data_IF_020157243892
#
_entry.id   IF_020157243892
#
_cell.length_a   1.000
_cell.length_b   1.000
_cell.length_c   1.000
_cell.angle_alpha   90.00
_cell.angle_beta   90.00
_cell.angle_gamma   90.00
#
_symmetry.space_group_name_H-M   'P 1'
#
loop_
_entity.id
_entity.type
_entity.pdbx_description
1 polymer ?
#
# COMPACT_ATOMS: atom_id res chain seq x y z
N UNK A 1 -22.72 23.40 -38.31
CA UNK A 1 -21.25 23.84 -37.75
C UNK A 1 -20.76 22.24 -38.03
N UNK A 2 -19.21 22.23 -39.10
CA UNK A 2 -19.13 21.11 -40.14
C UNK A 2 -18.60 19.94 -39.23
N UNK A 3 -18.70 18.73 -39.65
CA UNK A 3 -18.34 17.91 -39.80
C UNK A 3 -16.13 17.44 -38.86
N UNK A 4 -15.50 18.54 -39.75
CA UNK A 4 -14.24 18.44 -39.52
C UNK A 4 -14.44 18.98 -38.01
N UNK A 5 -15.04 19.56 -37.62
CA UNK A 5 -14.72 20.49 -36.41
C UNK A 5 -15.01 19.72 -35.29
N UNK A 6 -15.96 18.97 -35.53
CA UNK A 6 -16.61 17.82 -34.41
C UNK A 6 -15.35 17.04 -34.65
N UNK A 7 -14.67 16.16 -35.36
CA UNK A 7 -13.46 15.41 -35.17
C UNK A 7 -12.75 15.96 -34.57
N UNK A 8 -12.05 17.50 -35.00
CA UNK A 8 -10.74 18.06 -34.29
C UNK A 8 -11.66 18.32 -32.85
N UNK A 9 -12.54 18.29 -32.54
CA UNK A 9 -13.07 18.45 -30.94
C UNK A 9 -12.74 17.58 -30.31
N UNK A 10 -12.97 16.09 -30.72
CA UNK A 10 -13.47 14.57 -30.25
C UNK A 10 -11.70 13.89 -30.52
N UNK A 11 -10.91 15.06 -31.17
CA UNK A 11 -9.56 14.47 -31.05
C UNK A 11 -8.85 15.04 -30.15
N UNK A 12 -9.01 16.36 -29.87
CA UNK A 12 -8.73 17.04 -28.88
C UNK A 12 -8.77 16.62 -27.16
N UNK A 13 -10.46 16.23 -27.04
CA UNK A 13 -10.65 15.75 -26.11
C UNK A 13 -10.34 14.92 -25.53
N UNK A 14 -10.06 13.63 -26.40
CA UNK A 14 -9.52 12.39 -26.58
C UNK A 14 -8.30 12.40 -26.15
N UNK A 15 -7.25 13.55 -26.53
CA UNK A 15 -6.19 13.63 -26.29
C UNK A 15 -5.60 14.05 -25.15
N UNK A 16 -6.69 14.96 -25.00
CA UNK A 16 -7.08 15.35 -23.11
C UNK A 16 -6.60 14.58 -21.97
N UNK A 17 -7.44 13.50 -21.99
CA UNK A 17 -8.48 12.53 -21.37
C UNK A 17 -7.11 11.46 -21.07
N UNK A 18 -6.21 11.22 -22.08
CA UNK A 18 -5.46 10.12 -22.70
C UNK A 18 -4.03 10.68 -22.07
N UNK A 19 -4.02 11.83 -21.76
CA UNK A 19 -2.98 12.28 -21.24
C UNK A 19 -2.96 12.85 -19.86
N UNK A 20 -4.24 12.96 -19.47
CA UNK A 20 -4.59 13.45 -17.89
C UNK A 20 -4.09 11.86 -16.93
N UNK A 21 -4.63 11.10 -17.61
CA UNK A 21 -4.78 9.49 -16.88
C UNK A 21 -3.05 9.01 -16.75
N UNK A 22 -2.28 9.17 -18.00
CA UNK A 22 -1.19 8.91 -18.09
C UNK A 22 -0.08 9.81 -17.21
N UNK A 23 -0.28 10.75 -16.77
CA UNK A 23 0.39 11.56 -16.24
C UNK A 23 0.24 11.58 -14.49
N UNK A 24 -1.16 10.84 -14.18
CA UNK A 24 -1.82 11.43 -12.93
C UNK A 24 -1.15 9.80 -12.39
N UNK A 25 -0.93 8.50 -13.51
CA UNK A 25 -0.55 7.29 -12.99
C UNK A 25 1.19 7.11 -12.49
N UNK A 26 2.02 7.97 -13.51
CA UNK A 26 3.55 8.36 -13.15
C UNK A 26 3.67 9.34 -11.93
N UNK A 27 2.89 10.11 -11.51
CA UNK A 27 3.03 11.12 -10.56
C UNK A 27 2.93 10.22 -9.17
N UNK A 28 1.85 8.92 -9.94
CA UNK A 28 2.05 8.12 -8.12
C UNK A 28 2.83 7.46 -8.00
N UNK A 29 3.40 6.29 -9.47
CA UNK A 29 5.00 5.96 -9.00
C UNK A 29 6.11 7.07 -8.35
N UNK A 30 6.06 7.67 -8.78
CA UNK A 30 7.26 9.02 -8.35
C UNK A 30 7.23 9.20 -7.05
N UNK A 31 5.70 9.58 -6.13
CA UNK A 31 5.60 9.81 -5.42
C UNK A 31 5.57 8.88 -4.22
N UNK A 32 5.57 7.39 -4.43
CA UNK A 32 5.41 5.82 -4.17
C UNK A 32 6.63 5.81 -3.64
N UNK A 33 7.45 5.89 -4.75
CA UNK A 33 9.20 5.67 -5.03
C UNK A 33 9.80 6.48 -3.87
N UNK A 34 9.41 8.01 -3.98
CA UNK A 34 10.10 8.77 -3.09
C UNK A 34 9.67 8.05 -1.68
N UNK A 35 8.93 8.11 -1.25
CA UNK A 35 8.27 7.35 -0.33
C UNK A 35 8.59 6.47 0.65
N UNK A 36 9.26 5.83 -0.60
CA UNK A 36 9.92 4.14 -0.24
C UNK A 36 11.44 4.54 0.22
N UNK A 37 12.03 5.26 -0.47
CA UNK A 37 13.52 6.07 -0.55
C UNK A 37 13.33 6.81 0.44
N UNK A 38 12.61 7.54 1.27
CA UNK A 38 12.49 8.14 2.43
C UNK A 38 12.44 7.12 3.95
N UNK A 39 12.01 5.67 3.46
CA UNK A 39 11.71 4.73 4.00
C UNK A 39 12.98 4.01 4.57
N UNK A 40 13.47 3.50 3.14
CA UNK A 40 14.66 2.80 3.37
C UNK A 40 16.30 3.39 4.06
N UNK A 41 15.63 4.83 3.71
CA UNK A 41 16.99 5.88 4.54
C UNK A 41 16.68 6.24 5.94
N UNK A 42 16.14 5.26 6.93
CA UNK A 42 15.23 5.70 8.20
C UNK A 42 14.30 6.96 8.18
N UNK A 43 14.34 7.72 7.63
CA UNK A 43 13.21 8.42 7.69
C UNK A 43 12.00 8.56 7.72
N UNK A 44 11.96 7.76 8.83
CA UNK A 44 10.02 6.73 8.94
C UNK A 44 8.97 8.06 9.35
N UNK A 45 9.75 9.37 9.89
CA UNK A 45 8.61 10.51 9.89
C UNK A 45 7.97 10.70 8.43
N UNK A 46 9.09 11.21 7.57
CA UNK A 46 9.07 11.51 6.45
C UNK A 46 8.40 10.28 5.17
N UNK A 47 8.66 9.64 5.55
CA UNK A 47 8.03 8.41 4.55
C UNK A 47 6.65 8.20 5.12
N UNK A 48 6.44 7.77 6.53
CA UNK A 48 4.79 7.81 6.72
C UNK A 48 3.98 9.03 6.42
N UNK A 49 4.51 10.68 6.48
CA UNK A 49 3.31 11.55 5.86
C UNK A 49 4.15 11.61 4.41
N UNK A 50 4.80 11.23 3.89
CA UNK A 50 4.44 10.98 2.73
C UNK A 50 3.19 9.46 2.25
N UNK A 51 3.76 8.79 2.27
CA UNK A 51 2.41 7.61 2.19
C UNK A 51 0.80 8.08 2.85
N UNK A 52 1.20 8.94 3.97
CA UNK A 52 -0.15 9.42 4.30
C UNK A 52 -0.98 10.87 3.05
N UNK A 53 -0.04 11.42 2.50
CA UNK A 53 -0.02 12.22 1.35
C UNK A 53 -0.93 11.77 -0.19
N UNK A 54 0.07 10.43 -0.57
CA UNK A 54 -0.96 9.17 -1.12
C UNK A 54 -2.33 9.42 -1.07
N UNK A 55 -2.24 9.08 -0.10
CA UNK A 55 -3.57 8.17 0.55
C UNK A 55 -5.17 8.20 0.44
N UNK A 56 -4.55 10.13 1.02
CA UNK A 56 -5.54 11.50 0.70
C UNK A 56 -5.82 11.91 -0.35
N UNK A 57 -4.87 12.34 -1.22
CA UNK A 57 -5.38 13.00 -2.21
C UNK A 57 -5.26 11.91 -3.51
N UNK A 58 -5.39 11.01 -3.34
CA UNK A 58 -6.36 9.77 -4.71
C UNK A 58 -7.07 8.53 -3.82
N UNK A 59 -8.66 9.76 -3.89
CA UNK A 59 -9.58 8.92 -3.39
C UNK A 59 -9.72 7.93 -4.57
N UNK A 60 -9.46 7.79 -5.78
CA UNK A 60 -9.87 6.83 -7.25
C UNK A 60 -8.68 5.34 -6.90
N UNK A 61 -7.79 5.43 -5.90
CA UNK A 61 -6.36 4.94 -5.85
C UNK A 61 -6.85 3.81 -4.20
N UNK A 62 -7.35 2.69 -4.06
CA UNK A 62 -7.09 2.11 -2.77
C UNK A 62 -5.77 1.26 -3.37
N UNK A 63 -4.38 1.98 -2.10
CA UNK A 63 -3.36 1.33 -2.32
C UNK A 63 -3.30 0.91 -1.14
N UNK A 64 -3.33 -0.65 -0.91
CA UNK A 64 -2.96 -1.42 0.44
C UNK A 64 -1.18 -1.54 0.49
N UNK A 65 -0.34 -1.17 -0.41
CA UNK A 65 0.98 -0.62 -0.56
C UNK A 65 1.40 0.13 0.40
N UNK A 66 0.82 1.38 0.14
CA UNK A 66 1.13 2.67 0.87
C UNK A 66 0.66 2.75 1.85
N UNK A 67 -0.69 1.46 2.55
CA UNK A 67 -1.31 1.50 3.86
C UNK A 67 -0.26 0.64 4.60
N UNK A 68 0.20 -0.19 4.00
CA UNK A 68 1.30 -0.79 5.03
C UNK A 68 2.80 -0.23 5.09
N UNK A 69 2.97 0.57 3.80
CA UNK A 69 4.55 1.22 4.06
C UNK A 69 4.28 2.12 4.78
N UNK A 70 2.75 2.86 5.22
CA UNK A 70 2.77 3.58 6.70
C UNK A 70 2.83 3.18 7.87
N UNK A 71 2.33 2.08 7.79
CA UNK A 71 2.02 0.99 9.40
C UNK A 71 3.72 0.73 9.51
N UNK A 72 4.42 0.27 8.90
CA UNK A 72 5.70 0.03 8.59
C UNK A 72 6.57 1.08 9.66
N UNK A 73 5.97 1.90 8.68
CA UNK A 73 7.05 3.60 9.26
C UNK A 73 6.74 3.97 10.41
N UNK A 74 5.41 4.00 11.12
CA UNK A 74 4.66 4.24 12.23
C UNK A 74 5.18 3.11 13.22
N UNK A 75 5.19 2.01 12.96
CA UNK A 75 6.03 0.93 13.68
C UNK A 75 7.31 1.03 14.37
N UNK A 76 8.55 1.94 13.16
CA UNK A 76 9.47 2.43 13.50
C UNK A 76 9.53 3.28 14.50
N UNK A 77 8.58 4.26 14.67
CA UNK A 77 8.46 4.87 15.22
C UNK A 77 8.15 4.86 16.64
N UNK A 78 7.50 3.77 16.67
CA UNK A 78 6.93 3.21 18.21
C UNK A 78 5.81 3.88 18.02
N UNK A 79 4.77 3.94 17.34
CA UNK A 79 3.34 4.45 17.16
C UNK A 79 3.03 3.55 17.50
N UNK A 80 2.59 3.00 17.96
CA UNK A 80 2.06 1.18 17.85
C UNK A 80 0.73 1.56 17.62
N UNK A 81 -0.04 1.91 18.38
CA UNK A 81 -1.48 2.23 17.79
C UNK A 81 -2.03 2.48 16.50
N UNK A 82 -1.11 4.01 15.89
CA UNK A 82 -1.34 4.46 14.48
C UNK A 82 -0.76 2.97 13.47
N UNK A 83 0.68 2.59 13.75
CA UNK A 83 0.26 1.28 13.18
C UNK A 83 -0.92 -0.35 13.02
N UNK A 84 -1.25 0.26 14.49
CA UNK A 84 -1.97 -1.15 14.01
C UNK A 84 -3.59 -1.06 13.52
N UNK A 85 -3.77 0.62 13.85
CA UNK A 85 -5.25 1.13 12.69
C UNK A 85 -4.48 0.83 11.21
N UNK A 86 -3.51 0.94 11.10
CA UNK A 86 -2.97 0.70 9.97
C UNK A 86 -3.34 -0.23 9.33
N UNK A 87 -2.76 -1.22 10.07
CA UNK A 87 -2.98 -2.59 9.66
C UNK A 87 -4.41 -3.10 9.54
N UNK A 88 -5.02 -3.04 10.47
CA UNK A 88 -6.34 -3.15 10.49
C UNK A 88 -7.40 -2.33 9.38
N UNK A 89 -6.98 -1.59 9.28
CA UNK A 89 -7.59 -0.90 8.03
C UNK A 89 -7.54 -1.66 6.16
N UNK A 90 -6.11 -2.24 6.50
CA UNK A 90 -5.69 -2.85 5.12
C UNK A 90 -6.47 -4.43 5.21
N UNK A 91 -6.85 -4.91 6.54
CA UNK A 91 -7.68 -6.29 6.44
C UNK A 91 -9.22 -5.73 6.47
N UNK A 92 -9.58 -4.61 6.68
CA UNK A 92 -11.30 -4.54 6.78
C UNK A 92 -11.35 -3.92 5.07
N UNK A 93 -10.54 -3.25 4.41
CA UNK A 93 -10.63 -2.33 3.17
C UNK A 93 -10.57 -3.04 2.33
N UNK A 94 -9.61 -4.17 2.05
CA UNK A 94 -8.98 -4.74 1.14
C UNK A 94 -8.66 -6.11 1.55
N UNK A 95 -9.89 -6.78 1.74
CA UNK A 95 -9.75 -8.36 1.77
C UNK A 95 -9.11 -9.18 0.47
N UNK A 96 -8.27 -10.30 0.81
CA UNK A 96 -7.55 -10.99 0.09
C UNK A 96 -6.47 -10.39 -0.84
N UNK A 97 -6.54 -9.19 -0.28
CA UNK A 97 -4.69 -8.17 -0.75
C UNK A 97 -3.21 -9.47 -0.88
N UNK A 98 -2.29 -8.74 -1.16
CA UNK A 98 -1.35 -9.57 -1.26
C UNK A 98 -0.21 -9.19 0.02
N UNK A 99 -1.03 -8.02 0.49
CA UNK A 99 -0.65 -7.16 1.66
C UNK A 99 -1.12 -7.86 3.24
N UNK A 100 -2.11 -8.89 3.10
CA UNK A 100 -2.95 -9.16 4.24
C UNK A 100 -1.88 -9.97 5.45
N UNK A 101 -1.11 -10.49 5.01
CA UNK A 101 -0.12 -11.41 5.36
C UNK A 101 0.51 -10.55 6.23
N UNK A 102 1.42 -9.87 5.50
CA UNK A 102 2.75 -8.36 6.18
C UNK A 102 1.44 -7.74 7.41
N UNK A 103 0.26 -7.13 7.02
CA UNK A 103 -0.14 -6.78 8.08
C UNK A 103 -0.75 -7.72 9.11
N UNK A 104 -1.29 -9.08 9.07
CA UNK A 104 -1.06 -9.87 10.39
C UNK A 104 0.08 -9.87 11.02
N UNK A 105 1.18 -9.97 10.48
CA UNK A 105 2.44 -10.03 10.69
C UNK A 105 2.72 -8.85 11.64
N UNK A 106 2.69 -7.86 11.07
CA UNK A 106 2.98 -6.55 11.92
C UNK A 106 2.39 -6.09 13.26
N UNK A 107 0.68 -6.86 12.81
CA UNK A 107 -0.08 -6.89 14.38
C UNK A 107 0.54 -7.87 15.22
N UNK A 108 1.12 -8.82 14.76
CA UNK A 108 1.88 -9.86 15.68
C UNK A 108 3.19 -9.08 16.14
N UNK A 109 3.89 -8.49 15.69
CA UNK A 109 5.34 -7.63 15.76
C UNK A 109 4.47 -6.65 17.16
N UNK A 110 3.46 -5.51 16.46
CA UNK A 110 3.55 -4.57 17.40
C UNK A 110 2.29 -5.39 19.41
N UNK A 111 2.30 -6.77 18.99
CA UNK A 111 1.64 -7.54 20.18
C UNK A 111 2.58 -7.74 20.87
N UNK A 112 3.55 -8.05 20.35
CA UNK A 112 5.19 -8.33 21.04
C UNK A 112 5.77 -7.55 21.75
N UNK A 113 5.86 -6.05 21.33
CA UNK A 113 6.02 -4.76 21.61
C UNK A 113 5.11 -4.28 22.94
N UNK A 114 4.04 -4.84 23.16
CA UNK A 114 3.20 -4.64 24.09
C UNK A 114 3.05 -5.34 25.33
N UNK A 115 4.42 -6.34 25.05
CA UNK A 115 4.03 -7.87 25.73
C UNK A 115 3.24 -9.10 26.09
N UNK A 116 2.17 -8.87 24.39
CA UNK A 116 1.65 -9.73 24.70
C UNK A 116 1.61 -10.91 23.33
N UNK A 117 1.81 -12.07 23.96
CA UNK A 117 2.79 -13.23 23.24
C UNK A 117 1.90 -14.11 23.13
N UNK A 118 0.06 -13.88 23.61
CA UNK A 118 -0.63 -15.07 22.82
C UNK A 118 -1.50 -13.93 22.08
N UNK A 119 -1.41 -12.80 22.01
CA UNK A 119 -1.95 -11.82 20.73
C UNK A 119 -0.80 -12.21 19.53
N UNK A 120 0.26 -11.79 20.04
CA UNK A 120 1.05 -11.98 18.84
C UNK A 120 1.21 -13.58 18.07
N UNK A 121 1.29 -14.37 18.87
CA UNK A 121 0.93 -15.72 18.67
C UNK A 121 -0.35 -16.42 17.35
N UNK A 122 -1.51 -15.86 18.00
CA UNK A 122 -2.81 -15.98 16.82
C UNK A 122 -2.63 -15.18 16.01
N UNK A 123 -1.78 -14.08 15.59
CA UNK A 123 -2.24 -13.16 14.69
C UNK A 123 -0.67 -13.63 13.63
N UNK A 124 0.50 -14.53 13.96
CA UNK A 124 1.26 -15.39 13.63
C UNK A 124 0.28 -16.67 12.86
N UNK A 125 -0.30 -16.76 13.60
CA UNK A 125 -0.87 -18.12 12.76
C UNK A 125 -2.08 -17.98 12.15
N UNK A 126 -2.37 -16.82 11.92
CA UNK A 126 -3.81 -16.38 10.65
C UNK A 126 -2.82 -16.19 9.31
N UNK A 127 -1.62 -15.31 9.85
CA UNK A 127 -0.74 -15.12 8.64
C UNK A 127 -0.19 -16.54 7.84
N UNK A 128 0.12 -17.41 8.62
CA UNK A 128 1.18 -18.66 8.28
C UNK A 128 0.28 -19.29 6.85
N UNK A 129 -1.16 -19.34 6.94
CA UNK A 129 -1.36 -20.05 5.86
C UNK A 129 -1.61 -19.67 4.44
N UNK A 130 -1.06 -18.24 4.22
CA UNK A 130 -0.90 -16.95 3.01
C UNK A 130 0.76 -17.41 2.93
N UNK A 131 1.98 -18.03 4.07
CA UNK A 131 3.15 -18.11 4.00
C UNK A 131 3.03 -19.20 3.06
N UNK A 132 2.97 -20.26 3.40
CA UNK A 132 2.91 -21.82 3.38
C UNK A 132 2.70 -21.68 1.90
N UNK A 133 1.22 -20.69 1.41
CA UNK A 133 0.75 -20.96 -0.30
C UNK A 133 1.63 -20.07 -1.11
N UNK A 134 2.63 -19.33 -0.61
CA UNK A 134 3.41 -18.09 -1.29
C UNK A 134 5.16 -19.27 -1.27
N UNK A 135 5.22 -20.54 -0.38
CA UNK A 135 6.39 -21.09 -0.67
C UNK A 135 5.88 -22.01 -1.36
N UNK A 136 5.04 -22.43 -1.49
CA UNK A 136 4.65 -23.89 -2.73
C UNK A 136 4.56 -23.07 -4.13
N UNK A 137 4.00 -21.74 -4.25
CA UNK A 137 4.36 -21.25 -5.59
C UNK A 137 5.90 -21.34 -5.97
N UNK A 138 6.34 -20.41 -4.83
CA UNK A 138 8.07 -20.37 -5.34
C UNK A 138 8.85 -21.55 -5.54
N UNK A 139 8.38 -22.79 -5.29
CA UNK A 139 8.85 -24.22 -4.86
C UNK A 139 9.04 -24.72 -6.65
N UNK A 140 7.52 -24.30 -7.15
CA UNK A 140 7.08 -24.51 -8.58
C UNK A 140 7.32 -23.56 -9.56
N UNK A 141 7.98 -22.31 -9.51
CA UNK A 141 8.54 -21.49 -10.08
C UNK A 141 10.08 -21.90 -10.65
N UNK A 142 10.73 -22.73 -9.55
CA UNK A 142 11.96 -23.11 -9.66
C UNK A 142 12.33 -25.00 -10.25
N UNK A 143 11.49 -25.33 -10.52
CA UNK A 143 11.02 -26.51 -11.66
C UNK A 143 11.02 -26.24 -13.26
#
# INVERSE_FOLDING_TARGET
>A
MDKIIRYIFYTIVLGHFANSEQVDTLSYYEKFNNAVISYKEGRYSLAASKFSNILSNDRSYRDPASQLMMAKSQYHLKLYQKAHRSCKSILNNYPNSPYEHDALVLIGDIALQENNETKAFKHYLKARPQIEDLLFLNEIDQR
#
